data_IF_866784001068
#
_entry.id   IF_866784001068
#
_cell.length_a   1.000
_cell.length_b   1.000
_cell.length_c   1.000
_cell.angle_alpha   90.00
_cell.angle_beta   90.00
_cell.angle_gamma   90.00
#
_symmetry.space_group_name_H-M   'P 1'
#
loop_
_entity.id
_entity.type
_entity.pdbx_description
1 polymer ?
#
# COMPACT_ATOMS: atom_id res chain seq x y z
N UNK A 1 -11.72 -17.78 16.59
CA UNK A 1 -10.95 -18.76 15.75
C UNK A 1 -10.03 -19.89 15.41
N UNK A 2 -9.62 -19.99 16.49
CA UNK A 2 -8.85 -21.32 16.90
C UNK A 2 -9.82 -22.64 16.79
N UNK A 3 -10.90 -22.52 17.15
CA UNK A 3 -11.91 -23.74 16.91
C UNK A 3 -12.64 -23.40 15.45
N UNK A 4 -12.78 -22.80 14.84
CA UNK A 4 -12.60 -22.87 13.64
C UNK A 4 -11.65 -23.67 12.59
N UNK A 5 -10.71 -23.49 12.99
CA UNK A 5 -9.11 -23.89 12.23
C UNK A 5 -8.99 -25.35 12.49
N UNK A 6 -9.19 -25.76 13.85
CA UNK A 6 -9.33 -27.47 13.92
C UNK A 6 -10.78 -28.34 13.85
N UNK A 7 -11.72 -27.47 13.08
CA UNK A 7 -13.33 -28.37 12.84
C UNK A 7 -12.87 -29.20 11.44
N UNK A 8 -13.36 -30.19 12.20
CA UNK A 8 -12.96 -31.71 10.65
C UNK A 8 -14.85 -32.10 10.28
N UNK A 9 -15.51 -31.41 10.72
CA UNK A 9 -17.01 -31.62 10.38
C UNK A 9 -18.11 -31.08 9.88
N UNK A 10 -18.80 -31.03 8.89
CA UNK A 10 -19.44 -29.94 7.98
C UNK A 10 -20.68 -29.30 8.89
N UNK A 11 -21.30 -30.83 9.78
CA UNK A 11 -22.19 -29.96 10.50
C UNK A 11 -21.79 -28.88 11.84
N UNK A 12 -20.79 -29.26 12.51
CA UNK A 12 -19.93 -28.69 13.36
C UNK A 12 -19.60 -27.32 13.05
N UNK A 13 -19.33 -27.97 11.63
CA UNK A 13 -18.10 -26.22 10.87
C UNK A 13 -19.67 -25.35 10.71
N UNK A 14 -20.75 -25.39 10.39
CA UNK A 14 -22.18 -24.48 10.25
C UNK A 14 -22.21 -23.98 11.24
N UNK A 15 -22.43 -24.56 12.49
CA UNK A 15 -23.20 -24.16 13.83
C UNK A 15 -21.50 -23.40 14.62
N UNK A 16 -20.37 -23.31 14.44
CA UNK A 16 -19.27 -22.59 14.87
C UNK A 16 -19.18 -21.68 13.45
N UNK A 17 -19.31 -21.31 12.33
CA UNK A 17 -19.34 -20.65 11.72
C UNK A 17 -20.41 -19.75 11.81
N UNK A 18 -21.92 -20.26 12.59
CA UNK A 18 -22.54 -19.30 12.85
C UNK A 18 -22.63 -18.36 13.56
N UNK A 19 -22.22 -19.30 14.88
CA UNK A 19 -21.76 -18.66 15.83
C UNK A 19 -20.72 -17.34 16.08
N UNK A 20 -19.82 -17.14 14.80
CA UNK A 20 -18.41 -16.63 14.84
C UNK A 20 -19.10 -15.44 13.65
N UNK A 21 -20.12 -15.71 12.98
CA UNK A 21 -20.13 -14.69 12.24
C UNK A 21 -21.39 -13.97 12.40
N UNK A 22 -21.71 -14.05 13.68
CA UNK A 22 -22.56 -12.93 14.73
C UNK A 22 -21.38 -12.07 15.51
N UNK A 23 -20.39 -13.00 15.94
CA UNK A 23 -19.68 -12.22 16.77
C UNK A 23 -18.74 -11.39 16.02
N UNK A 24 -18.47 -11.71 14.86
CA UNK A 24 -17.78 -10.71 13.75
C UNK A 24 -18.50 -9.44 13.34
N UNK A 25 -20.05 -10.09 13.27
CA UNK A 25 -20.97 -8.39 12.64
C UNK A 25 -20.46 -7.37 13.93
N UNK A 26 -20.91 -8.39 15.63
CA UNK A 26 -20.75 -7.64 16.48
C UNK A 26 -19.39 -6.94 16.97
N UNK A 27 -18.62 -7.45 16.56
CA UNK A 27 -16.95 -6.93 16.80
C UNK A 27 -17.03 -5.68 15.60
N UNK A 28 -17.43 -5.84 14.42
CA UNK A 28 -17.61 -4.83 13.39
C UNK A 28 -18.17 -3.24 13.20
N UNK A 29 -18.64 -3.32 14.68
CA UNK A 29 -19.95 -2.30 15.05
C UNK A 29 -19.17 -1.48 16.23
N UNK A 30 -18.27 -2.61 16.82
CA UNK A 30 -17.69 -2.27 18.27
C UNK A 30 -16.37 -1.50 18.04
N UNK A 31 -15.68 -2.17 16.51
CA UNK A 31 -14.57 -1.59 16.01
C UNK A 31 -15.05 -0.23 15.16
N UNK A 32 -15.89 -0.16 14.58
CA UNK A 32 -16.64 1.06 13.87
C UNK A 32 -16.61 2.13 14.35
N UNK A 33 -17.25 1.90 15.67
CA UNK A 33 -17.66 2.76 16.87
C UNK A 33 -16.29 3.35 17.54
N UNK A 34 -15.28 2.55 17.68
CA UNK A 34 -13.95 3.00 18.17
C UNK A 34 -13.11 3.68 17.29
N UNK A 35 -13.71 3.21 16.00
CA UNK A 35 -12.45 3.92 14.71
C UNK A 35 -13.18 5.09 14.41
N UNK A 36 -14.52 5.98 14.79
CA UNK A 36 -15.37 6.99 15.01
C UNK A 36 -14.35 7.74 15.74
N UNK A 37 -14.41 7.09 17.10
CA UNK A 37 -13.73 7.72 18.50
C UNK A 37 -12.39 8.31 18.51
N UNK A 38 -11.12 7.82 17.67
CA UNK A 38 -10.15 7.99 17.06
C UNK A 38 -9.91 8.98 16.96
N UNK A 39 -8.53 9.91 17.59
CA UNK A 39 -8.48 11.75 17.29
C UNK A 39 -7.64 11.57 16.23
N UNK A 40 -6.42 10.04 16.46
CA UNK A 40 -5.44 9.89 15.77
C UNK A 40 -5.78 9.37 14.51
N UNK A 41 -5.44 10.34 13.44
CA UNK A 41 -5.77 10.08 11.98
C UNK A 41 -4.71 8.87 11.72
N UNK A 42 -3.50 8.47 12.01
CA UNK A 42 -2.75 7.44 11.49
C UNK A 42 -3.87 6.54 11.91
N UNK A 43 -3.78 5.93 13.54
CA UNK A 43 -4.80 4.82 14.13
C UNK A 43 -5.97 4.81 13.25
N UNK A 44 -6.42 5.76 13.11
CA UNK A 44 -7.81 6.12 12.65
C UNK A 44 -7.54 5.10 10.86
N UNK A 45 -6.78 5.21 10.61
CA UNK A 45 -6.39 4.92 8.85
C UNK A 45 -6.55 3.43 9.10
N UNK A 46 -5.43 3.25 9.68
CA UNK A 46 -4.80 1.66 10.29
C UNK A 46 -6.04 0.88 11.00
N UNK A 47 -7.10 1.51 11.98
CA UNK A 47 -8.86 0.64 11.98
C UNK A 47 -9.09 0.39 10.58
N UNK A 48 -9.12 1.03 10.26
CA UNK A 48 -10.26 0.97 8.63
C UNK A 48 -9.13 0.13 7.98
N UNK A 49 -8.43 -0.06 7.67
CA UNK A 49 -7.22 -0.80 6.84
C UNK A 49 -7.91 -2.72 7.92
N UNK A 50 -7.42 -2.57 8.91
CA UNK A 50 -7.85 -4.26 9.61
C UNK A 50 -9.42 -4.64 9.29
N UNK A 51 -9.81 -3.78 9.36
CA UNK A 51 -11.64 -4.09 9.86
C UNK A 51 -11.96 -4.21 8.05
N UNK A 52 -11.44 -3.50 7.40
CA UNK A 52 -11.27 -4.08 5.43
C UNK A 52 -10.79 -5.61 5.60
N UNK A 53 -9.78 -5.71 6.07
CA UNK A 53 -9.30 -6.86 5.98
C UNK A 53 -10.11 -7.90 6.33
N UNK A 54 -10.59 -7.65 7.49
CA UNK A 54 -11.79 -8.71 8.44
C UNK A 54 -12.78 -9.06 7.92
N UNK A 55 -13.46 -7.96 7.01
CA UNK A 55 -15.13 -7.89 6.56
C UNK A 55 -14.41 -8.63 5.64
N UNK A 56 -13.42 -8.52 4.07
CA UNK A 56 -13.33 -9.82 3.35
C UNK A 56 -12.76 -10.79 3.55
N UNK A 57 -11.99 -11.24 4.81
CA UNK A 57 -11.85 -12.43 4.99
C UNK A 57 -12.96 -12.82 5.12
N UNK A 58 -13.97 -12.47 5.87
CA UNK A 58 -15.19 -13.79 6.68
C UNK A 58 -15.49 -15.26 5.43
N UNK A 59 -16.05 -13.98 4.35
CA UNK A 59 -16.66 -14.69 2.77
C UNK A 59 -15.63 -15.43 2.70
N UNK A 60 -13.99 -15.33 2.71
CA UNK A 60 -13.38 -15.92 2.15
C UNK A 60 -13.08 -17.50 3.03
N UNK A 61 -13.45 -17.08 3.96
CA UNK A 61 -12.96 -18.20 5.47
C UNK A 61 -14.35 -19.24 4.63
N UNK A 62 -15.09 -19.03 4.83
CA UNK A 62 -16.51 -19.58 4.49
C UNK A 62 -16.05 -20.81 3.46
N UNK A 63 -15.72 -19.74 2.27
CA UNK A 63 -16.00 -20.39 1.14
C UNK A 63 -14.56 -21.70 1.45
N UNK A 64 -12.90 -21.12 1.96
CA UNK A 64 -11.80 -21.79 2.16
C UNK A 64 -12.22 -22.88 3.27
N UNK A 65 -12.93 -22.90 3.66
CA UNK A 65 -13.41 -24.33 5.04
C UNK A 65 -13.79 -24.89 4.46
N UNK A 66 -15.06 -24.45 3.73
CA UNK A 66 -15.97 -25.48 2.66
C UNK A 66 -14.91 -26.41 1.98
N UNK A 67 -13.91 -26.04 1.73
CA UNK A 67 -13.46 -26.46 0.44
C UNK A 67 -12.73 -27.29 1.21
N UNK A 68 -11.71 -27.26 2.10
CA UNK A 68 -11.08 -28.05 2.72
C UNK A 68 -11.35 -29.49 3.54
N UNK A 69 -12.74 -29.22 3.89
CA UNK A 69 -13.65 -30.12 4.53
C UNK A 69 -14.16 -31.24 3.45
N UNK A 70 -14.33 -30.29 2.27
CA UNK A 70 -14.94 -31.42 0.87
C UNK A 70 -13.77 -31.88 0.46
N UNK A 71 -12.60 -31.35 0.43
CA UNK A 71 -11.42 -32.15 0.12
C UNK A 71 -10.30 -32.86 1.28
N UNK A 72 -10.16 -33.20 2.16
CA UNK A 72 -9.66 -32.90 3.40
C UNK A 72 -7.73 -33.27 2.90
N UNK A 73 -7.83 -34.21 1.40
CA UNK A 73 -6.37 -34.58 1.08
C UNK A 73 -5.78 -33.06 0.13
N UNK A 74 -6.23 -32.45 0.15
CA UNK A 74 -5.55 -31.13 -1.23
C UNK A 74 -5.16 -30.41 0.01
N UNK A 75 -3.64 -30.16 -0.49
CA UNK A 75 -2.87 -29.24 0.03
C UNK A 75 -2.94 -28.28 -0.37
N UNK A 76 -3.27 -27.66 -1.57
CA UNK A 76 -3.93 -26.05 -1.90
C UNK A 76 -4.38 -25.77 -1.24
N UNK A 77 -5.82 -26.85 -1.02
CA UNK A 77 -7.15 -26.03 -0.27
C UNK A 77 -6.72 -25.41 1.30
N UNK A 78 -5.97 -26.65 2.08
CA UNK A 78 -5.62 -26.33 2.91
C UNK A 78 -4.54 -24.61 3.10
N UNK A 79 -3.68 -24.43 2.31
CA UNK A 79 -2.64 -23.30 2.46
C UNK A 79 -3.94 -22.25 1.82
N UNK A 80 -4.50 -22.39 1.38
CA UNK A 80 -5.56 -21.32 0.94
C UNK A 80 -6.13 -21.26 2.40
N UNK A 81 -6.98 -21.77 2.87
CA UNK A 81 -7.76 -21.54 4.37
C UNK A 81 -6.95 -21.20 5.43
N UNK A 82 -5.32 -21.89 5.53
CA UNK A 82 -4.55 -21.18 6.40
C UNK A 82 -4.14 -19.72 6.01
N UNK A 83 -4.07 -19.35 4.97
CA UNK A 83 -3.87 -17.72 4.55
C UNK A 83 -4.71 -17.03 4.89
N UNK A 84 -5.79 -17.16 4.81
CA UNK A 84 -7.17 -16.72 5.27
C UNK A 84 -6.76 -16.99 6.63
N UNK A 85 -6.68 -17.59 7.38
CA UNK A 85 -6.32 -17.56 9.29
C UNK A 85 -5.56 -16.65 9.84
N UNK A 86 -4.49 -16.63 9.06
CA UNK A 86 -3.67 -16.02 8.82
C UNK A 86 -3.38 -14.19 8.83
N UNK A 87 -4.26 -13.72 7.71
CA UNK A 87 -4.63 -12.93 7.59
C UNK A 87 -5.59 -11.57 8.43
N UNK A 88 -6.59 -12.59 9.16
CA UNK A 88 -7.38 -12.43 10.07
C UNK A 88 -6.78 -12.06 11.45
N UNK A 89 -5.51 -13.31 11.65
CA UNK A 89 -5.04 -12.96 12.83
C UNK A 89 -4.13 -11.66 13.09
N UNK A 90 -3.38 -11.25 12.08
CA UNK A 90 -2.57 -9.79 11.90
C UNK A 90 -3.84 -9.11 12.05
N UNK A 91 -4.64 -9.12 11.32
CA UNK A 91 -6.05 -7.86 11.20
C UNK A 91 -6.30 -7.89 12.39
N UNK A 92 -6.56 -8.55 13.61
CA UNK A 92 -6.71 -8.37 14.88
C UNK A 92 -5.95 -8.01 15.95
N UNK A 93 -4.67 -8.45 15.96
CA UNK A 93 -3.43 -8.16 16.17
C UNK A 93 -3.34 -6.04 15.95
N UNK A 94 -3.72 -5.89 14.65
CA UNK A 94 -3.68 -4.37 14.41
C UNK A 94 -4.92 -3.60 15.37
N UNK A 95 -5.68 -4.39 15.23
CA UNK A 95 -6.81 -3.60 16.11
C UNK A 95 -6.86 -3.85 17.76
N UNK A 96 -6.19 -4.80 18.63
CA UNK A 96 -5.69 -4.85 19.55
C UNK A 96 -4.46 -3.86 20.10
N UNK A 97 -3.53 -3.75 18.48
CA UNK A 97 -2.51 -2.65 19.18
C UNK A 97 -2.99 -0.98 19.12
N UNK A 98 -4.36 -0.64 18.75
CA UNK A 98 -4.82 0.24 18.39
C UNK A 98 -5.77 0.55 19.49
N UNK A 99 -6.40 -0.36 20.29
CA UNK A 99 -7.55 -0.67 21.03
C UNK A 99 -6.98 -0.60 22.83
N UNK A 100 -5.51 -1.47 22.71
CA UNK A 100 -4.91 -1.26 23.75
C UNK A 100 -3.75 -0.17 23.94
N UNK A 101 -3.15 0.40 23.07
CA UNK A 101 -2.06 0.95 23.22
C UNK A 101 -0.59 0.28 23.14
N UNK A 102 -0.49 -0.48 23.70
CA UNK A 102 0.45 -1.71 23.68
C UNK A 102 0.83 -2.32 22.45
N UNK A 103 2.12 -2.20 22.21
CA UNK A 103 3.10 -2.92 21.10
C UNK A 103 3.11 -4.26 21.53
N UNK A 104 2.57 -5.14 21.14
CA UNK A 104 3.26 -6.70 21.80
C UNK A 104 4.49 -7.11 21.14
N UNK A 105 5.18 -6.25 20.54
CA UNK A 105 6.55 -6.11 20.46
C UNK A 105 7.38 -4.95 20.26
N UNK A 106 8.20 -5.15 20.88
CA UNK A 106 8.72 -3.01 20.03
C UNK A 106 9.27 -3.07 19.25
N UNK A 107 9.24 -3.16 17.90
CA UNK A 107 9.17 -2.98 16.94
C UNK A 107 8.64 -2.19 16.38
N UNK A 108 9.52 -0.64 16.53
CA UNK A 108 9.21 0.50 15.50
C UNK A 108 8.71 0.59 14.40
N UNK A 109 7.25 0.69 14.32
CA UNK A 109 7.09 0.97 12.51
C UNK A 109 8.35 1.32 11.97
N UNK A 110 8.81 0.34 11.63
CA UNK A 110 9.69 1.17 10.23
C UNK A 110 8.69 1.42 8.77
N UNK A 111 7.85 1.92 8.93
CA UNK A 111 7.53 2.55 7.78
C UNK A 111 8.47 3.30 7.42
N UNK A 112 8.99 3.31 6.35
CA UNK A 112 9.87 4.12 5.52
C UNK A 112 9.40 5.43 5.26
N UNK A 113 9.80 6.77 5.94
CA UNK A 113 8.87 8.09 5.83
C UNK A 113 8.84 7.79 3.62
N UNK A 114 7.79 8.63 3.65
CA UNK A 114 7.88 8.60 2.30
C UNK A 114 8.38 10.07 1.49
N UNK A 115 8.67 9.76 0.43
CA UNK A 115 9.45 11.17 -0.35
C UNK A 115 8.51 11.97 0.06
N UNK A 116 7.79 12.15 -0.32
CA UNK A 116 6.59 13.38 -0.29
C UNK A 116 6.78 14.39 1.35
N UNK A 117 6.77 13.35 2.32
CA UNK A 117 6.62 13.66 3.95
C UNK A 117 8.59 14.25 3.81
N UNK A 118 9.24 13.43 3.70
CA UNK A 118 10.65 13.59 3.37
C UNK A 118 10.80 14.79 2.95
N UNK A 119 10.46 15.31 1.63
CA UNK A 119 10.31 16.65 1.23
C UNK A 119 9.90 17.42 1.71
N UNK A 120 8.92 17.35 2.58
CA UNK A 120 7.96 18.29 3.54
C UNK A 120 8.89 18.97 4.71
N UNK A 121 9.71 18.06 5.19
CA UNK A 121 10.69 17.92 6.04
C UNK A 121 11.89 18.57 5.95
N UNK A 122 12.18 18.32 4.69
CA UNK A 122 13.85 18.99 4.47
C UNK A 122 13.34 20.27 4.27
N UNK A 123 12.13 20.59 3.40
CA UNK A 123 11.95 22.16 3.52
C UNK A 123 11.24 23.08 4.70
N UNK A 124 11.16 22.51 5.44
CA UNK A 124 10.67 23.08 6.93
C UNK A 124 12.36 22.97 7.75
N UNK A 125 13.01 22.08 7.49
CA UNK A 125 14.33 22.83 8.26
C UNK A 125 15.63 23.61 7.35
N UNK A 126 15.15 23.50 6.18
CA UNK A 126 15.56 24.57 5.30
C UNK A 126 15.21 26.07 5.30
N UNK A 127 13.77 25.92 5.63
CA UNK A 127 13.25 27.77 6.08
C UNK A 127 13.35 27.86 7.52
N UNK A 128 13.70 27.25 8.62
CA UNK A 128 14.74 27.55 9.98
C UNK A 128 15.91 28.52 9.68
N UNK A 129 16.59 28.49 8.15
CA UNK A 129 18.00 29.27 8.39
C UNK A 129 17.33 30.54 7.94
N UNK A 130 16.03 30.49 7.78
CA UNK A 130 16.13 32.26 7.50
C UNK A 130 16.03 33.16 9.21
N UNK A 131 15.67 31.93 10.20
CA UNK A 131 15.35 32.23 11.48
C UNK A 131 16.64 32.40 12.60
N UNK A 132 17.73 31.55 11.83
CA UNK A 132 19.00 30.70 12.79
C UNK A 132 19.89 30.07 11.77
N UNK A 133 20.65 30.48 11.52
CA UNK A 133 21.91 30.12 10.80
C UNK A 133 22.81 29.33 11.72
N UNK A 134 22.52 29.10 12.60
CA UNK A 134 23.20 28.02 13.37
C UNK A 134 22.26 27.01 13.90
N UNK A 135 21.27 26.87 13.45
CA UNK A 135 20.08 25.64 14.20
C UNK A 135 20.34 24.62 13.92
N UNK A 136 21.03 24.23 12.28
CA UNK A 136 20.93 23.28 11.54
C UNK A 136 22.71 22.90 11.16
N UNK A 137 22.94 21.73 11.32
CA UNK A 137 24.45 21.33 10.68
C UNK A 137 24.23 20.69 8.76
N UNK A 138 25.68 21.36 8.21
CA UNK A 138 25.40 21.52 6.84
C UNK A 138 25.07 19.75 6.68
N UNK A 139 25.93 19.01 7.22
CA UNK A 139 26.14 17.90 7.67
C UNK A 139 24.65 17.19 7.26
N UNK A 140 23.82 17.23 8.54
CA UNK A 140 22.76 17.30 8.80
C UNK A 140 21.26 17.32 7.58
N UNK A 141 22.00 18.64 6.82
CA UNK A 141 20.88 19.01 5.46
C UNK A 141 21.63 17.99 4.06
N UNK A 142 22.72 17.54 4.03
CA UNK A 142 23.30 16.72 2.80
C UNK A 142 22.78 15.00 3.63
N UNK A 143 22.82 14.63 4.50
CA UNK A 143 22.71 13.09 4.73
C UNK A 143 21.00 13.20 4.26
N UNK A 144 19.87 14.68 5.05
CA UNK A 144 18.39 14.52 4.73
C UNK A 144 18.12 14.25 3.15
N UNK A 145 19.16 15.23 2.40
CA UNK A 145 18.85 14.85 0.94
C UNK A 145 19.41 13.64 0.62
N UNK A 146 20.28 12.86 0.78
CA UNK A 146 20.76 11.96 -0.38
C UNK A 146 20.17 10.89 0.25
N UNK A 147 19.73 10.64 1.84
CA UNK A 147 18.59 9.65 1.83
C UNK A 147 17.07 9.83 1.82
N UNK A 148 16.80 11.21 0.77
CA UNK A 148 15.46 11.36 0.15
C UNK A 148 15.96 11.02 -1.18
N UNK A 149 16.99 11.09 -2.15
CA UNK A 149 17.36 10.71 -3.18
C UNK A 149 17.57 9.28 -3.93
N UNK A 150 17.91 8.57 -2.57
CA UNK A 150 18.54 7.33 -2.71
C UNK A 150 16.81 6.49 -2.64
N UNK A 151 16.04 6.78 -1.84
CA UNK A 151 14.00 6.52 -2.13
C UNK A 151 13.59 7.15 -3.61
N UNK A 152 14.14 7.94 -4.40
CA UNK A 152 14.00 7.91 -6.03
C UNK A 152 14.12 6.90 -6.86
N UNK A 153 15.68 5.88 -6.10
CA UNK A 153 16.36 4.58 -6.34
C UNK A 153 14.58 3.71 -7.08
N UNK A 154 13.22 3.65 -6.24
CA UNK A 154 12.50 2.96 -6.08
C UNK A 154 11.31 3.06 -7.76
N UNK A 155 11.70 4.64 -7.86
CA UNK A 155 10.99 4.75 -9.20
C UNK A 155 11.78 4.69 -10.67
N UNK A 156 13.18 4.36 -10.01
CA UNK A 156 14.23 4.32 -11.35
C UNK A 156 14.64 2.71 -11.56
N UNK A 157 14.62 2.31 -10.66
CA UNK A 157 15.08 0.77 -10.63
C UNK A 157 13.74 -0.05 -11.40
N UNK A 158 12.08 0.72 -10.57
CA UNK A 158 10.79 -0.17 -11.21
C UNK A 158 11.24 -0.40 -12.68
N UNK A 159 11.17 -1.59 -12.61
CA UNK A 159 11.07 -2.17 -14.59
C UNK A 159 9.95 -1.49 -15.46
N UNK A 160 8.82 -0.92 -14.52
CA UNK A 160 7.83 -0.08 -15.83
C UNK A 160 7.47 1.36 -15.49
N UNK A 161 8.33 1.70 -15.15
CA UNK A 161 9.39 3.66 -15.35
C UNK A 161 9.33 3.73 -16.61
N UNK A 162 8.75 4.68 -17.31
CA UNK A 162 9.56 4.96 -18.85
C UNK A 162 11.04 5.31 -18.98
N UNK A 163 11.78 4.97 -20.34
CA UNK A 163 12.74 5.67 -20.10
C UNK A 163 13.23 7.25 -20.03
N UNK A 164 11.89 8.33 -20.50
CA UNK A 164 11.80 9.92 -20.61
C UNK A 164 11.68 9.57 -18.61
N UNK A 165 10.68 9.65 -18.21
CA UNK A 165 10.40 8.99 -16.70
C UNK A 165 11.97 9.56 -15.76
N UNK A 166 12.35 8.43 -15.81
CA UNK A 166 14.06 7.88 -15.25
C UNK A 166 14.71 9.04 -15.31
N UNK A 167 15.00 9.26 -16.62
CA UNK A 167 16.21 10.11 -16.89
C UNK A 167 15.40 11.42 -16.19
N UNK A 168 14.25 12.02 -16.64
CA UNK A 168 14.18 13.03 -15.91
C UNK A 168 13.99 13.40 -14.55
N UNK A 169 13.71 11.89 -13.63
CA UNK A 169 13.77 11.71 -12.09
C UNK A 169 15.77 11.77 -11.78
N UNK A 170 15.98 11.56 -12.55
CA UNK A 170 17.95 11.03 -12.38
C UNK A 170 18.29 13.00 -12.66
N UNK A 171 17.80 13.45 -13.26
CA UNK A 171 17.95 15.32 -13.95
C UNK A 171 17.88 15.85 -12.69
N UNK A 172 16.55 15.71 -12.46
CA UNK A 172 16.20 16.31 -10.96
C UNK A 172 16.69 16.23 -9.70
N UNK A 173 17.39 14.71 -9.77
CA UNK A 173 18.13 14.25 -8.10
C UNK A 173 19.04 15.15 -8.55
N UNK A 174 20.29 14.90 -9.89
CA UNK A 174 21.23 16.14 -9.76
C UNK A 174 21.18 17.48 -9.52
N UNK A 175 19.87 17.88 -9.91
CA UNK A 175 19.67 19.54 -9.99
C UNK A 175 19.78 20.11 -8.08
N UNK A 176 19.10 19.07 -7.99
CA UNK A 176 18.11 18.99 -6.20
C UNK A 176 19.88 19.18 -5.57
N UNK A 177 20.72 18.52 -5.72
CA UNK A 177 22.50 18.36 -5.43
C UNK A 177 23.17 19.34 -5.87
N UNK A 178 23.38 19.73 -6.80
CA UNK A 178 23.73 20.87 -7.12
C UNK A 178 23.26 22.38 -6.36
N UNK A 179 21.63 22.53 -6.46
CA UNK A 179 21.40 23.33 -5.48
C UNK A 179 21.36 23.22 -4.03
N UNK A 180 21.58 22.48 -3.89
CA UNK A 180 22.52 22.31 -2.11
C UNK A 180 23.47 22.41 -1.66
N UNK A 181 24.33 22.08 -3.08
CA UNK A 181 25.66 22.54 -2.68
C UNK A 181 26.18 24.14 -2.72
N UNK A 182 24.77 24.87 -3.67
CA UNK A 182 24.82 26.29 -4.02
C UNK A 182 24.85 27.36 -2.54
N UNK A 183 23.64 26.25 -1.54
CA UNK A 183 22.48 27.03 -0.54
C UNK A 183 23.77 26.84 0.60
N UNK A 184 24.47 25.40 0.54
CA UNK A 184 25.65 25.03 1.95
C UNK A 184 27.05 26.34 1.65
N UNK A 185 27.24 26.95 0.61
CA UNK A 185 28.69 27.84 0.04
C UNK A 185 27.84 29.04 0.55
N UNK A 186 26.74 29.60 -0.48
CA UNK A 186 26.14 31.41 0.55
C UNK A 186 25.94 30.93 1.77
N UNK A 187 25.56 29.76 2.57
CA UNK A 187 25.46 29.77 3.96
C UNK A 187 26.56 29.68 5.17
N UNK A 188 27.35 29.37 4.49
CA UNK A 188 28.73 28.96 5.24
C UNK A 188 29.22 30.79 4.70
N UNK A 189 28.74 31.43 4.27
CA UNK A 189 29.31 33.15 3.84
C UNK A 189 28.21 33.62 4.72
N UNK A 190 27.22 33.58 4.49
CA UNK A 190 26.52 34.27 5.99
C UNK A 190 26.55 34.22 7.12
N UNK A 191 27.08 32.94 7.70
CA UNK A 191 27.45 32.50 8.96
C UNK A 191 28.98 33.74 9.17
N UNK A 192 29.85 33.71 8.58
CA UNK A 192 31.04 34.90 8.40
C UNK A 192 30.72 35.99 8.44
N UNK A 193 29.67 36.52 7.88
CA UNK A 193 29.77 37.85 7.23
C UNK A 193 28.63 38.21 6.82
N UNK A 194 27.96 38.86 7.65
CA UNK A 194 26.18 39.58 7.66
C UNK A 194 26.16 40.27 6.51
N UNK A 195 25.99 40.76 5.31
CA UNK A 195 25.50 41.58 4.60
C UNK A 195 24.28 41.60 3.74
N UNK A 196 23.93 42.92 3.76
CA UNK A 196 22.54 42.84 2.88
C UNK A 196 22.44 41.52 1.78
N UNK A 197 23.48 41.55 0.57
CA UNK A 197 23.70 41.65 -0.39
C UNK A 197 23.65 40.02 0.17
N UNK A 198 23.99 39.23 0.81
CA UNK A 198 24.40 37.74 1.24
C UNK A 198 22.85 37.40 1.83
N UNK A 199 22.37 38.13 2.80
CA UNK A 199 21.18 37.69 2.55
C UNK A 199 20.05 37.30 1.76
N UNK A 200 20.20 38.43 1.01
CA UNK A 200 19.33 38.05 -0.52
C UNK A 200 19.95 37.20 -1.35
N UNK A 201 20.95 36.69 -1.50
CA UNK A 201 21.58 35.56 -2.02
C UNK A 201 20.97 33.97 -1.29
N UNK A 202 21.49 34.27 -0.21
CA UNK A 202 20.53 33.05 0.31
C UNK A 202 19.15 32.78 0.22
N UNK A 203 18.06 33.80 0.35
CA UNK A 203 16.69 33.64 0.29
C UNK A 203 16.74 33.24 -1.13
N UNK A 204 17.82 33.87 -2.27
CA UNK A 204 17.02 32.68 -3.58
C UNK A 204 17.68 31.75 -3.56
N UNK A 205 18.75 31.21 -2.77
CA UNK A 205 19.37 29.99 -2.68
C UNK A 205 18.07 29.19 -2.17
N UNK A 206 17.50 29.34 -0.83
CA UNK A 206 16.75 28.55 -0.20
C UNK A 206 15.47 28.44 -1.17
N UNK A 207 14.93 29.49 -2.28
CA UNK A 207 13.38 28.99 -3.21
C UNK A 207 13.86 28.30 -4.38
N UNK A 208 15.69 28.19 -4.62
CA UNK A 208 16.04 27.32 -5.76
C UNK A 208 15.58 26.13 -5.63
N UNK A 209 16.50 25.56 -3.97
CA UNK A 209 16.49 23.95 -3.55
C UNK A 209 14.68 23.71 -3.47
N UNK A 210 13.83 24.89 -3.00
CA UNK A 210 12.68 24.82 -2.84
C UNK A 210 12.10 24.61 -4.26
N UNK A 211 11.94 25.07 -5.04
CA UNK A 211 11.91 24.93 -6.41
C UNK A 211 11.78 23.56 -7.20
N UNK A 212 13.46 23.05 -6.90
CA UNK A 212 13.50 21.95 -7.66
C UNK A 212 12.81 20.94 -6.95
N UNK A 213 13.18 20.49 -5.63
CA UNK A 213 12.39 19.63 -4.96
C UNK A 213 10.66 19.35 -5.46
N UNK A 214 10.65 20.54 -6.05
CA UNK A 214 9.06 20.20 -5.98
C UNK A 214 8.53 20.45 -7.62
N UNK A 215 9.70 20.33 -8.48
CA UNK A 215 9.67 19.79 -9.79
C UNK A 215 9.89 17.90 -9.12
N UNK A 216 10.48 18.01 -8.79
CA UNK A 216 11.30 16.51 -8.63
C UNK A 216 9.80 16.05 -7.98
N UNK A 217 9.21 16.32 -6.87
CA UNK A 217 7.72 15.71 -6.44
C UNK A 217 6.62 15.83 -7.26
N UNK A 218 6.30 16.69 -8.47
CA UNK A 218 5.55 16.86 -9.62
C UNK A 218 6.50 15.53 -10.26
N UNK A 219 7.49 15.00 -10.82
CA UNK A 219 7.81 14.11 -11.72
C UNK A 219 7.54 12.82 -11.30
N UNK A 220 7.79 12.60 -9.87
CA UNK A 220 7.40 11.50 -8.88
C UNK A 220 5.74 11.13 -8.94
N UNK A 221 5.19 11.90 -8.94
CA UNK A 221 3.73 11.76 -9.07
C UNK A 221 3.65 11.72 -10.03
N UNK A 222 3.51 12.32 -11.20
CA UNK A 222 3.07 11.95 -12.93
C UNK A 222 3.69 10.68 -12.88
N UNK A 223 4.55 10.30 -12.35
CA UNK A 223 5.20 8.89 -12.75
C UNK A 223 4.26 7.86 -12.32
N UNK A 224 4.26 7.84 -10.77
CA UNK A 224 3.54 6.75 -10.10
C UNK A 224 2.01 6.63 -10.71
N UNK A 225 1.21 8.21 -10.71
CA UNK A 225 -0.03 8.28 -11.30
C UNK A 225 -0.16 7.70 -12.75
N UNK A 226 0.44 7.66 -13.62
CA UNK A 226 0.25 7.49 -15.03
C UNK A 226 0.62 5.97 -15.08
N UNK A 227 1.40 5.14 -14.45
CA UNK A 227 1.47 3.74 -13.89
C UNK A 227 0.21 3.24 -13.55
N UNK A 228 0.43 3.73 -12.68
CA UNK A 228 -1.20 3.26 -11.59
C UNK A 228 -2.73 3.11 -12.88
N UNK A 229 -2.43 4.29 -13.68
CA UNK A 229 -4.08 4.71 -14.45
C UNK A 229 -3.96 3.66 -15.47
N UNK A 230 -2.69 3.37 -16.24
CA UNK A 230 -2.32 2.45 -16.92
C UNK A 230 -2.31 0.64 -16.46
N UNK A 231 -1.85 0.82 -15.45
CA UNK A 231 -2.07 -0.75 -14.88
C UNK A 231 -3.81 -0.88 -14.90
N UNK A 232 -4.72 0.23 -13.76
CA UNK A 232 -6.35 -0.26 -13.95
C UNK A 232 -6.51 -0.10 -15.53
N UNK A 233 -6.59 0.57 -16.38
CA UNK A 233 -7.57 0.17 -17.66
C UNK A 233 -6.44 -1.77 -18.05
N UNK A 234 -5.41 -1.50 -18.02
CA UNK A 234 -4.87 -3.25 -18.66
C UNK A 234 -5.75 -3.73 -17.73
N UNK A 235 -5.97 -3.86 -16.32
CA UNK A 235 -6.50 -4.64 -15.59
C UNK A 235 -8.39 -4.96 -15.70
N UNK A 236 -8.79 -4.37 -16.48
CA UNK A 236 -10.70 -3.74 -16.71
C UNK A 236 -11.24 -4.71 -16.83
N UNK A 237 -10.75 -5.69 -17.83
CA UNK A 237 -11.60 -7.01 -18.33
C UNK A 237 -11.09 -8.36 -17.75
N UNK A 238 -10.10 -8.36 -16.56
CA UNK A 238 -10.10 -9.61 -15.61
C UNK A 238 -9.70 -10.62 -16.43
N UNK A 239 -8.77 -10.42 -17.33
CA UNK A 239 -8.94 -11.97 -18.39
C UNK A 239 -7.82 -13.01 -18.03
N UNK A 240 -6.97 -12.88 -17.12
CA UNK A 240 -6.08 -13.78 -16.59
C UNK A 240 -7.12 -14.27 -15.30
N UNK A 241 -8.07 -13.32 -14.38
CA UNK A 241 -8.91 -14.35 -13.57
C UNK A 241 -9.70 -15.35 -14.20
N UNK A 242 -10.67 -15.07 -15.85
CA UNK A 242 -11.28 -15.20 -16.20
C UNK A 242 -11.20 -16.57 -16.92
N UNK A 243 -9.57 -16.46 -17.43
CA UNK A 243 -8.90 -17.87 -17.61
C UNK A 243 -8.23 -18.82 -16.68
N UNK A 244 -7.77 -18.26 -15.47
CA UNK A 244 -7.87 -19.26 -14.66
C UNK A 244 -9.15 -19.96 -14.07
N UNK A 245 -10.47 -19.15 -14.06
CA UNK A 245 -11.44 -19.88 -13.74
C UNK A 245 -11.67 -20.91 -14.60
N UNK A 246 -11.50 -20.76 -16.08
CA UNK A 246 -11.62 -21.60 -16.99
C UNK A 246 -11.12 -23.19 -16.98
N UNK A 247 -9.19 -22.95 -17.07
CA UNK A 247 -8.40 -23.89 -16.54
C UNK A 247 -8.84 -25.03 -16.03
N UNK A 248 -9.33 -23.92 -14.99
CA UNK A 248 -9.78 -24.99 -13.26
C UNK A 248 -11.09 -25.75 -13.57
N UNK A 249 -11.79 -25.51 -14.47
CA UNK A 249 -13.04 -26.42 -14.95
C UNK A 249 -12.56 -27.32 -15.61
N UNK A 250 -11.69 -27.02 -16.35
CA UNK A 250 -10.70 -28.04 -17.44
C UNK A 250 -10.33 -29.06 -17.19
N UNK A 251 -9.96 -28.70 -15.72
CA UNK A 251 -8.39 -29.62 -14.95
C UNK A 251 -7.42 -29.69 -16.02
N UNK A 252 -6.86 -28.34 -16.57
CA UNK A 252 -6.28 -28.22 -17.47
C UNK A 252 -4.68 -27.49 -16.55
N UNK A 253 -3.88 -28.48 -16.10
CA UNK A 253 -2.61 -28.23 -15.06
C UNK A 253 -1.78 -27.78 -15.71
N UNK A 254 -1.50 -27.52 -17.24
CA UNK A 254 -0.68 -27.01 -18.27
C UNK A 254 -1.10 -25.46 -18.23
N UNK A 255 -2.62 -25.52 -18.36
CA UNK A 255 -2.71 -23.66 -18.28
C UNK A 255 -3.01 -22.81 -17.25
N UNK A 256 -3.45 -23.68 -16.23
CA UNK A 256 -3.05 -23.52 -15.13
C UNK A 256 -1.71 -22.54 -14.46
N UNK A 257 -0.95 -23.29 -15.02
CA UNK A 257 0.57 -23.07 -14.69
C UNK A 257 1.09 -21.59 -15.58
N UNK A 258 0.52 -21.70 -16.41
CA UNK A 258 0.94 -20.48 -17.51
C UNK A 258 0.02 -19.53 -16.78
N UNK A 259 -1.25 -19.27 -16.48
CA UNK A 259 -1.69 -18.43 -15.82
C UNK A 259 -1.40 -18.10 -14.42
N UNK A 260 -0.88 -19.09 -13.81
CA UNK A 260 -0.58 -18.49 -12.88
C UNK A 260 0.81 -17.46 -12.70
N UNK A 261 1.01 -18.24 -13.57
CA UNK A 261 2.97 -17.25 -13.71
C UNK A 261 2.56 -15.70 -14.32
N UNK A 262 1.40 -15.69 -15.27
CA UNK A 262 0.65 -14.72 -15.71
C UNK A 262 0.07 -13.55 -14.39
N UNK A 263 -0.41 -13.83 -13.63
CA UNK A 263 -1.00 -13.82 -12.53
C UNK A 263 -0.08 -13.09 -11.50
N UNK A 264 1.09 -13.68 -11.25
CA UNK A 264 2.39 -13.75 -10.34
C UNK A 264 2.66 -12.24 -10.93
N UNK A 265 3.22 -12.00 -12.01
CA UNK A 265 3.76 -11.00 -12.74
C UNK A 265 3.22 -9.51 -12.55
N UNK A 266 1.47 -9.63 -13.18
CA UNK A 266 0.54 -8.88 -12.69
C UNK A 266 0.51 -8.72 -11.11
N UNK A 267 0.31 -9.33 -9.95
CA UNK A 267 0.59 -9.03 -8.92
C UNK A 267 1.82 -8.30 -8.31
N UNK A 268 3.14 -8.70 -8.98
CA UNK A 268 4.36 -7.80 -8.92
C UNK A 268 4.24 -6.44 -8.90
N UNK A 269 3.30 -6.14 -10.34
CA UNK A 269 3.27 -5.06 -10.90
C UNK A 269 1.96 -4.11 -9.96
N UNK A 270 1.47 -4.76 -9.63
CA UNK A 270 0.60 -4.30 -8.83
C UNK A 270 0.96 -3.66 -7.03
N UNK A 271 1.78 -4.52 -6.49
CA UNK A 271 2.48 -4.21 -5.62
C UNK A 271 3.52 -2.97 -5.78
N UNK A 272 4.33 -3.13 -6.68
CA UNK A 272 5.16 -2.45 -7.16
C UNK A 272 4.68 -1.09 -7.11
N UNK A 273 3.82 -1.11 -7.94
CA UNK A 273 2.73 0.73 -8.37
C UNK A 273 2.11 1.10 -7.28
N UNK A 274 1.59 0.30 -6.02
CA UNK A 274 1.19 0.48 -4.54
C UNK A 274 2.30 0.96 -4.09
N UNK A 275 3.78 0.25 -4.09
CA UNK A 275 4.51 1.15 -3.33
C UNK A 275 4.85 2.53 -3.91
N UNK A 276 5.06 2.72 -5.07
CA UNK A 276 4.94 4.13 -5.38
C UNK A 276 3.92 4.98 -5.52
N UNK A 277 2.97 4.61 -5.34
CA UNK A 277 1.72 5.19 -4.82
C UNK A 277 2.20 5.94 -3.37
N UNK A 278 2.60 5.22 -2.66
CA UNK A 278 2.72 5.45 -1.24
C UNK A 278 4.09 6.69 -0.81
N UNK A 279 4.84 7.00 -1.82
CA UNK A 279 5.65 7.25 -1.62
C UNK A 279 5.29 9.30 -2.38
N UNK A 280 3.95 9.26 -2.45
CA UNK A 280 3.29 10.18 -3.78
C UNK A 280 2.01 10.56 -2.44
N UNK A 281 1.57 10.08 -1.92
CA UNK A 281 0.19 9.79 -1.27
C UNK A 281 0.01 11.31 -0.66
N UNK A 282 1.01 11.80 -0.10
CA UNK A 282 0.81 13.35 0.52
C UNK A 282 0.31 13.17 1.79
N UNK A 283 -0.52 12.38 2.72
CA UNK A 283 -1.08 12.61 4.06
C UNK A 283 -0.75 10.76 4.53
N UNK A 284 0.08 10.93 5.72
CA UNK A 284 -0.17 9.80 6.67
C UNK A 284 -1.56 8.35 6.43
N UNK A 285 -2.72 8.74 6.36
CA UNK A 285 -3.80 7.99 6.05
C UNK A 285 -3.47 7.78 4.88
N UNK A 286 -3.04 8.20 3.61
CA UNK A 286 -2.97 7.49 2.43
C UNK A 286 -2.02 6.65 2.14
N UNK A 287 -0.92 6.97 3.09
CA UNK A 287 -0.01 6.41 3.14
C UNK A 287 -0.04 4.97 3.57
N UNK A 288 -0.68 4.77 4.65
CA UNK A 288 -1.67 3.80 5.30
C UNK A 288 -2.21 2.80 4.06
N UNK A 289 -3.10 3.60 3.03
CA UNK A 289 -4.13 2.64 2.57
C UNK A 289 -3.29 2.44 1.26
N UNK A 290 -2.32 2.84 0.88
CA UNK A 290 -1.36 2.12 0.09
C UNK A 290 -0.73 1.16 0.29
N UNK A 291 0.44 0.89 1.96
CA UNK A 291 0.65 -0.13 2.34
C UNK A 291 -0.20 -1.38 3.00
N UNK A 292 -1.77 -0.85 2.86
CA UNK A 292 -2.55 -2.18 3.19
C UNK A 292 -2.94 -2.54 1.70
N UNK A 293 -3.05 -1.56 0.46
CA UNK A 293 -3.60 -2.65 -0.84
C UNK A 293 -2.08 -3.33 -1.24
N UNK A 294 -0.68 -2.35 -1.06
CA UNK A 294 0.35 -3.50 -1.56
C UNK A 294 0.12 -4.63 -0.46
N UNK A 295 -0.24 -4.91 0.35
CA UNK A 295 -0.05 -6.35 1.45
C UNK A 295 -0.95 -6.96 1.13
N UNK A 296 -2.32 -6.64 0.64
CA UNK A 296 -3.50 -7.14 0.28
C UNK A 296 -3.51 -7.86 -1.15
N UNK A 297 -3.03 -7.40 -2.26
CA UNK A 297 -2.78 -8.03 -3.41
C UNK A 297 -1.46 -8.56 -3.35
N UNK A 298 -0.41 -8.69 -2.60
CA UNK A 298 1.00 -10.06 -2.08
C UNK A 298 0.36 -10.74 -1.50
N UNK A 299 -0.90 -10.79 -0.70
CA UNK A 299 -1.48 -12.02 -0.21
C UNK A 299 -2.51 -12.93 -1.17
N UNK A 300 -3.32 -12.21 -1.56
CA UNK A 300 -4.45 -12.43 -2.29
C UNK A 300 -4.17 -13.23 -3.86
N UNK A 301 -2.94 -12.03 -4.49
CA UNK A 301 -2.69 -13.18 -5.47
C UNK A 301 -2.50 -14.76 -5.39
N UNK A 302 -1.49 -14.90 -3.81
CA UNK A 302 -1.23 -16.31 -4.02
C UNK A 302 -2.37 -17.16 -3.51
N UNK A 303 -3.41 -16.93 -2.87
CA UNK A 303 -4.54 -17.07 -2.34
C UNK A 303 -5.59 -17.78 -3.97
N UNK A 304 -5.12 -16.62 -4.70
CA UNK A 304 -6.29 -17.02 -6.21
C UNK A 304 -5.71 -18.35 -6.94
N UNK A 305 -4.18 -18.41 -6.68
CA UNK A 305 -3.94 -19.18 -8.00
C UNK A 305 -3.86 -21.21 -7.17
N UNK A 306 -4.02 -20.37 -5.28
CA UNK A 306 -3.74 -22.13 -4.39
C UNK A 306 -5.32 -22.66 -5.07
N UNK A 307 -6.42 -21.57 -4.70
CA UNK A 307 -7.67 -22.02 -5.42
C UNK A 307 -7.87 -22.32 -6.53
N UNK A 308 -7.18 -22.18 -7.70
CA UNK A 308 -7.75 -22.51 -9.17
C UNK A 308 -6.40 -23.68 -9.14
N UNK A 309 -5.49 -24.00 -8.45
CA UNK A 309 -5.14 -25.45 -7.94
C UNK A 309 -6.30 -26.19 -7.64
N UNK A 310 -6.69 -26.03 -6.63
CA UNK A 310 -7.57 -26.76 -5.75
C UNK A 310 -8.69 -27.33 -6.82
N UNK A 311 -9.19 -26.02 -8.13
CA UNK A 311 -10.68 -26.32 -8.68
C UNK A 311 -10.14 -27.24 -9.69
N UNK A 312 -8.30 -26.90 -10.07
CA UNK A 312 -8.01 -28.05 -11.38
C UNK A 312 -7.84 -29.64 -10.86
N UNK A 313 -7.24 -29.46 -9.60
CA UNK A 313 -7.42 -30.66 -9.35
C UNK A 313 -9.05 -31.53 -8.93
N UNK A 314 -10.10 -30.66 -8.81
CA UNK A 314 -11.73 -31.30 -8.71
C UNK A 314 -12.18 -30.49 -9.50
N UNK A 315 -12.15 -30.53 -10.64
CA UNK A 315 -12.65 -29.86 -11.59
C UNK A 315 -14.47 -29.93 -11.73
N UNK A 316 -14.87 -30.53 -11.00
CA UNK A 316 -16.58 -30.88 -10.59
C UNK A 316 -17.12 -30.32 -9.88
N UNK A 317 -15.88 -29.91 -8.72
CA UNK A 317 -16.41 -29.15 -7.37
C UNK A 317 -16.71 -27.84 -7.13
N UNK A 318 -18.05 -28.11 -7.35
CA UNK A 318 -19.12 -26.78 -6.97
C UNK A 318 -18.71 -25.98 -5.99
N UNK A 319 -18.14 -26.07 -5.02
CA UNK A 319 -17.83 -25.63 -3.71
C UNK A 319 -16.08 -25.31 -4.07
N UNK A 320 -14.97 -26.09 -4.33
CA UNK A 320 -13.62 -25.15 -5.21
C UNK A 320 -14.15 -23.94 -6.55
N UNK A 321 -15.22 -24.15 -6.94
CA UNK A 321 -15.50 -23.29 -8.54
C UNK A 321 -15.74 -21.98 -7.16
N UNK A 322 -16.70 -21.84 -6.43
CA UNK A 322 -17.19 -21.03 -5.57
C UNK A 322 -15.77 -19.85 -4.74
N UNK A 323 -15.04 -21.37 -3.87
CA UNK A 323 -14.20 -20.76 -3.28
C UNK A 323 -13.16 -20.12 -4.55
N UNK A 324 -13.19 -20.16 -5.67
CA UNK A 324 -12.29 -19.59 -6.76
C UNK A 324 -13.27 -18.20 -7.09
N UNK A 325 -14.32 -18.18 -6.81
CA UNK A 325 -14.98 -17.09 -7.60
C UNK A 325 -15.26 -15.98 -6.28
N UNK A 326 -14.76 -16.45 -4.88
CA UNK A 326 -15.41 -15.58 -4.11
C UNK A 326 -13.65 -14.50 -3.96
N UNK A 327 -12.41 -15.30 -4.39
CA UNK A 327 -10.93 -14.99 -4.02
C UNK A 327 -10.59 -13.80 -5.76
N UNK A 328 -11.54 -13.98 -6.72
CA UNK A 328 -11.21 -13.31 -8.03
C UNK A 328 -12.02 -12.16 -7.47
N UNK A 329 -13.11 -12.12 -6.84
CA UNK A 329 -13.77 -10.86 -6.66
C UNK A 329 -13.40 -9.95 -5.59
N UNK A 330 -12.73 -10.81 -4.81
CA UNK A 330 -12.04 -10.14 -3.57
C UNK A 330 -10.67 -9.01 -4.35
N UNK A 331 -9.99 -9.74 -5.15
CA UNK A 331 -9.26 -9.22 -6.15
C UNK A 331 -9.52 -8.06 -7.17
N UNK A 332 -10.68 -8.20 -7.64
CA UNK A 332 -11.55 -7.37 -8.36
C UNK A 332 -12.05 -6.10 -7.62
N UNK A 333 -12.31 -6.60 -6.78
CA UNK A 333 -12.57 -5.00 -5.59
C UNK A 333 -11.19 -4.78 -5.21
N UNK A 334 -10.22 -5.25 -4.94
CA UNK A 334 -9.31 -4.31 -4.97
C UNK A 334 -8.16 -3.31 -5.73
N UNK A 335 -8.60 -4.08 -7.04
CA UNK A 335 -8.43 -3.13 -8.36
C UNK A 335 -9.55 -1.86 -8.19
N UNK A 336 -10.86 -1.91 -7.83
CA UNK A 336 -11.47 -1.09 -7.74
C UNK A 336 -11.26 0.06 -6.78
N UNK A 337 -10.89 -0.34 -5.29
CA UNK A 337 -10.60 -0.04 -4.36
C UNK A 337 -9.05 1.12 -4.98
N UNK A 338 -8.11 0.64 -5.31
CA UNK A 338 -7.06 1.40 -5.97
C UNK A 338 -7.00 2.11 -6.85
N UNK A 339 -8.29 2.17 -7.93
CA UNK A 339 -8.88 3.28 -8.57
C UNK A 339 -9.24 4.39 -8.14
N UNK A 340 -9.91 4.13 -6.30
CA UNK A 340 -10.60 5.56 -5.55
C UNK A 340 -9.20 5.87 -4.89
N UNK A 341 -7.94 5.00 -4.71
CA UNK A 341 -6.85 5.36 -3.90
C UNK A 341 -6.34 6.18 -5.10
N UNK A 342 -6.28 6.22 -6.28
CA UNK A 342 -5.44 7.25 -7.08
C UNK A 342 -6.16 8.36 -7.26
N UNK A 343 -7.24 8.62 -7.11
CA UNK A 343 -8.13 9.51 -7.40
C UNK A 343 -7.98 10.62 -6.08
N UNK A 344 -8.00 10.01 -4.75
CA UNK A 344 -7.46 10.60 -3.90
C UNK A 344 -6.37 11.06 -3.43
N UNK A 345 -5.32 10.38 -4.10
CA UNK A 345 -3.70 10.83 -3.94
C UNK A 345 -4.19 11.84 -5.14
N UNK A 346 -4.69 12.29 -6.11
CA UNK A 346 -4.41 13.14 -7.15
C UNK A 346 -5.03 14.29 -6.14
N UNK A 347 -6.08 14.09 -5.66
CA UNK A 347 -6.73 15.04 -5.11
C UNK A 347 -5.98 15.99 -4.09
N UNK A 348 -5.55 15.12 -3.15
CA UNK A 348 -4.34 15.81 -2.40
C UNK A 348 -3.31 16.85 -2.56
N UNK A 349 -3.15 15.83 -4.40
CA UNK A 349 -1.73 16.67 -4.90
C UNK A 349 -1.88 17.71 -5.59
N UNK A 350 -3.23 18.12 -6.16
CA UNK A 350 -4.04 19.15 -6.60
C UNK A 350 -4.15 20.11 -5.30
N UNK A 351 -4.39 19.35 -4.15
CA UNK A 351 -5.23 20.56 -2.98
C UNK A 351 -6.40 20.71 -3.22
N UNK A 352 -7.58 19.99 -4.01
CA UNK A 352 -8.60 19.71 -4.20
C UNK A 352 -9.39 18.75 -2.48
N UNK A 353 -8.82 18.31 -1.59
CA UNK A 353 -9.09 17.95 -0.74
C UNK A 353 -9.94 19.33 0.53
N UNK A 354 -8.94 20.06 0.15
CA UNK A 354 -9.77 21.05 1.34
C UNK A 354 -10.82 21.94 0.97
N UNK A 355 -11.97 21.77 -0.42
CA UNK A 355 -13.31 22.20 -1.03
C UNK A 355 -14.54 20.90 -0.50
N UNK A 356 -14.18 19.79 -0.18
CA UNK A 356 -15.06 18.90 0.16
C UNK A 356 -15.09 18.51 1.48
N UNK A 357 -14.96 19.25 2.47
CA UNK A 357 -15.55 19.23 3.88
C UNK A 357 -16.03 20.29 4.50
N UNK A 358 -16.92 20.93 3.49
CA UNK A 358 -17.52 21.99 4.02
C UNK A 358 -18.99 21.96 3.43
N UNK A 359 -19.17 20.29 3.13
CA UNK A 359 -20.65 20.46 3.52
C UNK A 359 -21.07 18.65 3.61
N UNK A 360 -20.92 18.58 4.75
CA UNK A 360 -22.14 17.63 5.53
C UNK A 360 -22.19 18.08 7.04
#
# INVERSE_FOLDING_TARGET
MERLEKVNSFQEFVQIFSQFGNEMVEFAHLTGDRQNDLKDEKKKAKMAAARSVLEKCTMMLLTASKTCLRHPNCESAHKNKEGVFDRMKVALDKVIEIVTECKPNGENDISSISIFTGIKEFKANIETLRENLYFQSKETLSVMLEALLERTEDFTDCAYTSHEHRERILELSAQARTELQQLISVWIQAQSRKTKSITEELELTILKISHSLNELKKELHSTAAQLAADLLKYHADHVVLKALKLTGVEGNLEGLAEYACKLSEQKERLVETCRLLRHVSGTEPLEITCLHAEETFQVTGQQIISAAETLTLHPSSKIAKENLDVFCEAWECQISDMSILLREINDVFEGRRGEKLSIY
#
